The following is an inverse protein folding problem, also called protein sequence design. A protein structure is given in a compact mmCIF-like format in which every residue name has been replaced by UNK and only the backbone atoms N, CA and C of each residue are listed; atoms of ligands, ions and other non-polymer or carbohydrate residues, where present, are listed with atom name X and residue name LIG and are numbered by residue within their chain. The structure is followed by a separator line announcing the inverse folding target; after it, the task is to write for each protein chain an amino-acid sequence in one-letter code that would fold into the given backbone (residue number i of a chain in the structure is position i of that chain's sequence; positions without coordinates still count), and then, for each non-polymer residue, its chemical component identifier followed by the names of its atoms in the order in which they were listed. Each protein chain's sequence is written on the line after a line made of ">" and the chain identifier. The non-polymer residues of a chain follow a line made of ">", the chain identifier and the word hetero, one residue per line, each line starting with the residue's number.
data_IF_012381676259
#
_entry.id   IF_012381676259
#
_cell.length_a   1.000
_cell.length_b   1.000
_cell.length_c   1.000
_cell.angle_alpha   90.00
_cell.angle_beta   90.00
_cell.angle_gamma   90.00
#
_symmetry.space_group_name_H-M   'P 1'
#
loop_
_entity.id
_entity.type
_entity.pdbx_description
1 polymer ?
#
# COMPACT_ATOMS: atom_id res chain seq x y z
N UNK A 1 37.48 33.75 6.85
CA UNK A 1 38.80 32.56 6.43
C UNK A 1 38.28 31.50 5.14
N UNK A 2 39.47 32.05 4.82
CA UNK A 2 39.78 31.14 3.53
C UNK A 2 40.91 30.12 3.57
N UNK A 3 40.20 28.22 4.54
CA UNK A 3 41.03 27.58 4.68
C UNK A 3 40.04 26.25 5.45
N UNK A 4 40.39 25.63 5.84
CA UNK A 4 40.08 24.15 6.62
C UNK A 4 40.60 24.94 8.24
N UNK A 5 39.47 24.80 8.87
CA UNK A 5 39.40 25.02 10.81
C UNK A 5 39.49 23.62 10.91
N UNK A 6 41.01 22.87 11.91
CA UNK A 6 40.66 21.90 12.58
C UNK A 6 40.86 22.35 13.74
N UNK A 7 39.49 21.67 14.42
CA UNK A 7 38.89 21.64 15.66
C UNK A 7 39.50 20.73 16.50
N UNK A 8 40.22 20.67 17.44
CA UNK A 8 40.55 19.60 18.15
C UNK A 8 40.46 20.41 19.65
N UNK A 9 39.27 20.59 20.70
CA UNK A 9 38.80 20.87 21.68
C UNK A 9 38.08 19.91 22.79
N UNK A 10 37.83 20.21 23.87
CA UNK A 10 37.76 18.94 24.94
C UNK A 10 36.33 19.57 24.83
N UNK A 11 36.18 20.97 25.04
CA UNK A 11 35.14 21.35 25.49
C UNK A 11 34.00 21.91 24.33
N UNK A 12 33.61 23.06 24.06
CA UNK A 12 32.57 23.48 23.42
C UNK A 12 33.19 24.52 22.37
N UNK A 13 32.95 24.36 20.96
CA UNK A 13 33.31 24.58 19.91
C UNK A 13 32.20 26.19 19.59
N UNK A 14 33.09 27.12 19.39
CA UNK A 14 31.71 28.27 18.71
C UNK A 14 33.10 29.09 17.56
N UNK A 15 32.19 28.92 16.39
CA UNK A 15 32.92 29.04 15.33
C UNK A 15 32.21 30.09 14.55
N UNK A 16 32.47 31.32 14.23
CA UNK A 16 31.71 32.12 13.04
C UNK A 16 32.54 32.25 12.10
N UNK A 17 32.34 32.52 10.48
CA UNK A 17 32.79 33.42 9.80
C UNK A 17 31.52 33.76 8.92
N UNK A 18 31.46 35.18 8.28
CA UNK A 18 30.37 35.30 7.54
C UNK A 18 30.79 34.94 5.80
N UNK A 19 31.26 33.79 5.55
CA UNK A 19 31.57 33.36 4.10
C UNK A 19 31.86 31.70 4.02
N UNK A 20 32.09 31.58 3.60
CA UNK A 20 32.40 30.23 3.80
C UNK A 20 33.21 29.73 4.89
N UNK A 21 32.63 28.22 5.83
CA UNK A 21 33.79 27.66 6.95
C UNK A 21 33.88 26.08 6.75
N UNK A 22 34.89 26.00 6.09
CA UNK A 22 34.78 24.43 6.30
C UNK A 22 35.81 23.87 7.37
N UNK A 23 34.98 22.87 8.38
CA UNK A 23 35.54 22.15 9.53
C UNK A 23 35.71 20.98 9.68
N UNK A 24 36.48 20.64 10.22
CA UNK A 24 37.23 19.07 10.78
C UNK A 24 37.63 18.75 11.80
N UNK A 25 37.78 17.58 12.59
CA UNK A 25 38.72 17.69 13.52
C UNK A 25 37.72 16.87 14.69
N UNK A 26 38.16 16.73 15.64
CA UNK A 26 37.07 16.29 17.19
C UNK A 26 36.85 17.42 18.22
N UNK A 27 35.53 17.43 18.47
CA UNK A 27 34.98 18.44 19.64
C UNK A 27 33.94 17.96 20.87
N UNK A 28 33.53 18.17 21.19
CA UNK A 28 32.71 18.08 22.65
C UNK A 28 31.31 18.35 21.83
N UNK A 29 30.82 19.57 22.42
CA UNK A 29 29.71 20.16 21.23
C UNK A 29 30.40 21.12 20.17
N UNK A 30 29.32 21.74 19.47
CA UNK A 30 29.88 22.74 18.67
C UNK A 30 28.70 23.54 18.19
N UNK A 31 28.68 24.91 17.75
CA UNK A 31 28.05 25.92 17.27
C UNK A 31 28.50 26.54 16.35
N UNK A 32 28.29 26.41 14.89
CA UNK A 32 28.95 27.29 13.68
C UNK A 32 27.88 27.75 13.17
N UNK A 33 28.41 29.12 12.65
CA UNK A 33 27.81 29.77 11.92
C UNK A 33 28.82 30.68 10.80
N UNK A 34 27.58 30.15 9.18
CA UNK A 34 28.83 30.77 8.39
C UNK A 34 27.61 30.84 7.36
N UNK A 35 27.48 31.65 6.13
CA UNK A 35 26.74 31.31 4.86
C UNK A 35 26.57 29.85 4.02
N UNK A 36 28.15 29.59 3.88
CA UNK A 36 28.36 28.52 3.65
C UNK A 36 28.93 27.17 4.50
N UNK A 37 28.78 26.30 4.76
CA UNK A 37 29.13 25.20 5.67
C UNK A 37 29.58 23.93 4.76
N UNK A 38 31.05 23.44 5.06
CA UNK A 38 31.53 22.40 4.82
C UNK A 38 32.15 21.67 5.50
N UNK A 39 31.36 20.37 5.69
CA UNK A 39 32.38 19.51 6.68
C UNK A 39 33.62 18.43 5.75
N UNK A 40 34.61 18.44 6.72
CA UNK A 40 35.33 18.07 5.91
C UNK A 40 36.01 16.89 6.81
N UNK A 41 35.44 15.97 7.46
CA UNK A 41 35.70 14.98 8.62
C UNK A 41 35.49 16.04 10.46
N UNK A 42 34.43 15.93 10.51
CA UNK A 42 33.96 16.26 11.84
C UNK A 42 33.43 14.83 12.53
N UNK A 43 34.44 14.55 13.82
CA UNK A 43 33.45 14.18 14.93
C UNK A 43 33.38 14.92 16.30
N UNK A 44 31.96 14.84 16.61
CA UNK A 44 31.33 15.58 17.97
C UNK A 44 31.05 14.61 19.15
N UNK A 45 30.84 14.71 20.43
CA UNK A 45 30.84 13.41 21.19
C UNK A 45 29.03 14.10 21.97
N UNK A 46 29.20 15.31 21.47
CA UNK A 46 27.79 16.02 22.03
C UNK A 46 26.89 16.86 21.35
N UNK A 47 26.29 17.39 21.26
CA UNK A 47 24.91 18.41 20.47
C UNK A 47 26.06 19.29 19.40
N UNK A 48 25.33 19.07 18.11
CA UNK A 48 26.04 20.21 16.94
C UNK A 48 24.88 20.87 16.26
N UNK A 49 25.56 22.07 16.50
CA UNK A 49 24.17 23.41 15.82
C UNK A 49 25.31 23.71 14.34
N UNK A 50 24.20 23.71 13.63
CA UNK A 50 24.94 23.95 12.40
C UNK A 50 24.21 25.22 11.56
N UNK A 51 24.40 26.28 11.38
CA UNK A 51 23.78 27.50 10.81
C UNK A 51 24.21 28.43 9.55
N UNK A 52 24.18 27.61 8.71
CA UNK A 52 24.39 27.85 7.56
C UNK A 52 22.93 28.07 6.57
N UNK A 53 23.60 28.71 5.08
CA UNK A 53 22.29 28.89 4.07
C UNK A 53 22.29 27.84 3.64
N UNK A 54 23.64 26.88 3.54
CA UNK A 54 24.20 25.62 3.08
C UNK A 54 24.79 25.04 3.94
N UNK A 55 24.60 23.35 3.90
CA UNK A 55 26.14 22.79 4.38
C UNK A 55 25.96 21.44 3.58
N UNK A 56 27.57 21.28 3.17
CA UNK A 56 27.60 20.49 2.24
C UNK A 56 28.88 19.45 3.23
N UNK A 57 29.20 18.52 2.50
CA UNK A 57 30.00 17.39 2.82
C UNK A 57 31.41 16.94 1.75
N UNK A 58 32.65 17.33 2.15
CA UNK A 58 33.87 16.55 1.95
C UNK A 58 34.43 15.53 2.32
N UNK A 59 34.04 14.97 4.20
CA UNK A 59 34.41 14.08 4.53
C UNK A 59 33.36 14.06 5.87
N UNK A 60 33.47 12.68 6.53
CA UNK A 60 32.39 11.88 7.13
C UNK A 60 31.79 12.86 8.31
N UNK A 61 31.06 13.07 8.97
CA UNK A 61 30.42 13.33 10.36
C UNK A 61 29.69 12.16 11.14
N UNK A 62 30.37 12.39 11.98
CA UNK A 62 29.93 11.72 13.06
C UNK A 62 29.60 12.31 14.34
N UNK A 63 28.39 12.20 14.93
CA UNK A 63 27.60 13.36 16.02
C UNK A 63 27.19 12.21 17.01
N UNK A 64 27.95 12.16 18.25
CA UNK A 64 27.16 11.07 19.06
C UNK A 64 25.99 12.13 19.83
N UNK A 65 25.47 13.31 20.35
CA UNK A 65 24.77 13.74 20.33
C UNK A 65 23.57 14.39 19.41
N UNK A 66 22.42 14.97 19.65
CA UNK A 66 21.53 15.68 18.47
C UNK A 66 22.15 16.34 17.78
N UNK A 67 21.95 16.70 16.26
CA UNK A 67 22.21 17.58 15.29
C UNK A 67 20.91 18.24 14.86
N UNK A 68 21.79 19.86 15.21
CA UNK A 68 20.45 20.44 14.35
C UNK A 68 21.21 21.73 13.12
N UNK A 69 20.24 21.55 11.94
CA UNK A 69 20.86 21.94 10.61
C UNK A 69 19.52 23.53 10.64
N UNK A 70 20.35 24.59 10.68
CA UNK A 70 19.41 25.57 10.16
C UNK A 70 19.76 26.16 8.96
N UNK A 71 19.03 26.39 8.19
CA UNK A 71 19.45 26.91 6.41
C UNK A 71 18.16 26.88 5.92
N UNK A 72 18.78 27.21 4.25
CA UNK A 72 18.26 26.51 3.08
C UNK A 72 18.41 24.83 3.08
N UNK A 73 19.69 24.66 2.88
CA UNK A 73 20.09 23.17 2.72
C UNK A 73 20.72 22.62 2.81
N UNK A 74 20.77 21.03 3.10
CA UNK A 74 21.69 20.08 3.23
C UNK A 74 21.96 18.94 2.34
N UNK A 75 23.10 18.85 2.73
CA UNK A 75 23.57 17.59 1.76
C UNK A 75 24.61 17.20 2.10
N UNK A 76 24.59 15.84 2.71
CA UNK A 76 25.07 14.87 3.64
C UNK A 76 25.21 13.41 3.24
N UNK A 77 25.84 13.17 1.75
CA UNK A 77 25.41 11.82 0.99
C UNK A 77 26.94 10.91 1.50
N UNK A 78 27.44 11.32 2.35
CA UNK A 78 28.49 10.17 2.46
C UNK A 78 28.01 9.04 3.81
N UNK A 79 27.69 7.68 2.94
CA UNK A 79 27.34 6.40 4.03
C UNK A 79 27.52 6.33 5.06
N UNK A 80 29.32 6.73 4.79
CA UNK A 80 29.92 6.67 6.39
C UNK A 80 29.79 7.30 7.73
N UNK A 81 28.50 8.44 7.17
CA UNK A 81 28.00 9.17 8.43
C UNK A 81 27.41 8.44 9.48
N UNK A 82 27.31 9.07 10.88
CA UNK A 82 27.06 8.14 12.24
C UNK A 82 25.87 9.09 13.10
N UNK A 83 25.30 9.08 13.22
CA UNK A 83 24.34 9.79 14.15
C UNK A 83 23.88 9.37 15.29
N UNK A 84 23.87 9.34 16.17
CA UNK A 84 23.25 8.44 17.47
C UNK A 84 22.45 9.02 18.32
N UNK A 85 21.59 10.14 17.45
CA UNK A 85 20.65 11.37 18.32
C UNK A 85 19.73 11.62 17.22
N UNK A 86 18.86 12.51 17.62
CA UNK A 86 17.80 13.23 16.29
C UNK A 86 18.84 14.36 15.75
N UNK A 87 18.55 13.73 14.06
CA UNK A 87 18.92 14.86 13.41
C UNK A 87 17.45 15.76 13.29
N UNK A 88 17.54 16.86 13.54
CA UNK A 88 16.70 18.24 13.55
C UNK A 88 16.70 18.99 12.49
N UNK A 89 15.64 19.17 11.46
CA UNK A 89 15.77 19.84 10.48
C UNK A 89 15.35 20.66 10.93
N UNK A 90 16.33 22.25 10.41
CA UNK A 90 14.96 23.54 10.51
C UNK A 90 14.89 24.53 8.93
N UNK A 91 15.09 23.98 7.78
CA UNK A 91 15.34 23.83 6.17
C UNK A 91 14.27 24.42 5.54
N UNK A 92 14.68 25.73 4.72
CA UNK A 92 13.49 26.88 3.87
C UNK A 92 13.99 25.63 2.84
N UNK A 93 14.52 24.72 2.32
CA UNK A 93 14.56 24.34 1.81
C UNK A 93 14.88 22.46 1.48
N UNK A 94 16.07 22.10 0.58
CA UNK A 94 16.17 20.75 0.50
C UNK A 94 16.81 19.92 1.43
N UNK A 95 17.12 18.38 1.90
CA UNK A 95 17.91 18.02 3.01
C UNK A 95 18.01 16.39 1.88
N UNK A 96 19.11 16.16 1.96
CA UNK A 96 19.58 15.69 1.74
C UNK A 96 21.22 14.34 2.37
N UNK A 97 20.24 12.61 3.08
CA UNK A 97 21.05 12.99 4.14
C UNK A 97 21.47 11.10 4.35
N UNK A 98 22.82 10.73 3.88
CA UNK A 98 22.73 9.33 4.20
C UNK A 98 23.80 8.96 5.50
N UNK A 99 23.33 8.23 6.00
CA UNK A 99 24.31 7.39 7.21
C UNK A 99 24.39 6.17 7.11
N UNK A 100 25.46 5.54 7.71
CA UNK A 100 25.80 4.10 7.98
C UNK A 100 25.00 3.07 8.50
N UNK A 101 24.49 3.84 9.78
CA UNK A 101 23.94 3.10 10.66
C UNK A 101 22.33 3.42 11.10
N UNK A 102 22.25 3.83 12.59
CA UNK A 102 20.35 4.29 12.76
C UNK A 102 20.69 6.01 12.28
N UNK A 103 19.77 6.36 12.08
CA UNK A 103 19.14 7.54 11.47
C UNK A 103 17.65 8.19 12.17
N UNK A 104 17.91 9.36 12.87
CA UNK A 104 16.16 9.92 13.66
C UNK A 104 16.33 10.99 12.71
N UNK A 105 15.21 11.48 11.67
CA UNK A 105 15.01 12.24 11.47
C UNK A 105 13.70 13.30 11.77
N UNK A 106 13.96 14.73 12.25
CA UNK A 106 12.43 15.28 12.74
C UNK A 106 12.72 17.27 11.72
N UNK A 107 11.54 17.20 12.13
CA UNK A 107 11.60 19.29 11.78
C UNK A 107 11.10 19.24 10.33
N UNK A 108 11.70 20.38 9.59
CA UNK A 108 10.91 20.87 8.46
C UNK A 108 12.25 21.12 7.48
N UNK A 109 11.52 20.65 6.12
CA UNK A 109 12.70 21.08 4.79
C UNK A 109 10.98 21.01 3.80
N UNK A 110 11.61 21.39 2.40
CA UNK A 110 11.05 21.37 1.16
C UNK A 110 10.72 20.02 0.70
N UNK A 111 11.91 19.25 0.87
CA UNK A 111 12.18 18.04 0.67
C UNK A 111 13.03 17.28 1.65
N UNK A 112 13.03 16.13 1.69
CA UNK A 112 14.02 15.16 2.51
C UNK A 112 14.29 13.63 1.71
N UNK A 113 15.29 13.50 1.26
CA UNK A 113 16.06 12.08 0.86
C UNK A 113 16.68 11.65 2.01
N UNK A 114 16.48 11.12 2.86
CA UNK A 114 16.93 10.20 3.54
C UNK A 114 17.59 8.71 3.91
N UNK A 115 18.75 8.59 3.79
CA UNK A 115 19.05 7.16 3.86
C UNK A 115 20.10 6.38 4.97
N UNK A 116 19.43 5.26 5.05
CA UNK A 116 20.07 4.61 6.24
C UNK A 116 19.92 3.03 6.59
N UNK A 117 20.70 2.44 7.82
CA UNK A 117 20.13 0.81 7.32
C UNK A 117 18.88 1.49 8.29
N UNK A 118 18.80 1.54 9.49
CA UNK A 118 17.93 2.10 9.97
C UNK A 118 17.36 3.35 9.93
N UNK A 119 16.06 3.92 9.68
CA UNK A 119 15.20 5.38 9.82
C UNK A 119 14.40 4.80 10.82
N UNK A 120 14.58 6.39 11.26
CA UNK A 120 13.23 6.08 12.04
C UNK A 120 12.80 7.95 12.21
N UNK A 121 11.41 8.51 11.82
CA UNK A 121 11.26 9.59 10.93
C UNK A 121 9.82 10.16 12.11
N UNK A 122 10.15 11.19 12.62
CA UNK A 122 9.07 11.96 13.70
C UNK A 122 9.01 13.29 13.16
N UNK A 123 7.37 13.56 13.27
CA UNK A 123 7.31 15.21 13.13
C UNK A 123 8.04 15.43 12.03
N UNK A 124 8.20 15.18 10.88
CA UNK A 124 8.77 15.76 9.51
C UNK A 124 7.89 16.45 8.38
N UNK A 125 7.91 17.65 8.48
CA UNK A 125 6.53 18.19 7.51
C UNK A 125 7.84 18.59 6.65
N UNK A 126 7.24 18.41 5.01
CA UNK A 126 7.85 18.16 4.07
C UNK A 126 7.19 17.95 2.56
N UNK A 127 7.18 18.47 1.24
CA UNK A 127 6.47 18.56 0.71
C UNK A 127 6.82 17.61 -0.55
N UNK A 128 7.95 16.74 -0.07
CA UNK A 128 8.52 15.63 -0.85
C UNK A 128 9.58 14.81 0.14
N UNK A 129 8.63 13.55 0.24
CA UNK A 129 10.14 12.73 1.73
C UNK A 129 10.04 11.56 0.51
N UNK A 130 11.07 11.24 0.76
CA UNK A 130 11.97 9.88 0.32
C UNK A 130 12.86 9.46 1.13
N UNK A 131 12.80 7.86 1.73
CA UNK A 131 13.23 7.37 2.96
C UNK A 131 13.68 6.03 2.70
N UNK A 132 14.68 5.54 2.26
CA UNK A 132 15.09 4.19 2.30
C UNK A 132 16.03 3.71 3.35
N UNK A 133 15.92 2.81 3.89
CA UNK A 133 16.24 1.64 4.78
C UNK A 133 15.95 0.47 4.58
N UNK A 134 17.22 -0.61 5.49
CA UNK A 134 16.03 -1.48 5.34
C UNK A 134 15.39 -1.87 6.42
N UNK A 135 15.24 -1.05 7.94
CA UNK A 135 13.74 -1.08 8.47
C UNK A 135 13.79 0.50 8.88
N UNK A 136 12.27 0.83 8.44
CA UNK A 136 12.21 2.25 8.27
C UNK A 136 11.01 2.09 8.97
N UNK A 137 11.17 2.61 10.25
CA UNK A 137 10.02 3.09 11.08
C UNK A 137 9.21 4.54 11.33
N UNK A 138 7.71 4.82 11.01
CA UNK A 138 7.18 5.60 11.06
C UNK A 138 6.52 6.20 12.29
N UNK A 139 7.02 7.14 13.10
CA UNK A 139 6.45 7.72 14.16
C UNK A 139 5.80 9.06 14.46
N UNK A 140 4.41 8.55 14.15
CA UNK A 140 3.31 9.66 14.07
C UNK A 140 3.95 10.72 13.18
N UNK A 141 3.36 10.14 11.69
CA UNK A 141 3.83 11.08 10.92
C UNK A 141 2.52 11.71 10.27
N UNK A 142 2.97 13.10 9.94
CA UNK A 142 1.27 13.56 8.81
C UNK A 142 2.28 14.70 8.18
N UNK A 143 2.48 14.68 6.92
CA UNK A 143 2.70 15.44 5.55
C UNK A 143 1.81 15.81 4.55
N UNK A 144 1.44 16.81 3.99
CA UNK A 144 0.51 17.39 3.07
C UNK A 144 1.37 17.16 1.79
N UNK A 145 2.41 16.19 1.64
CA UNK A 145 3.17 16.04 0.53
C UNK A 145 3.10 14.32 0.37
N UNK A 146 3.84 14.62 -0.66
CA UNK A 146 4.07 13.00 -1.74
C UNK A 146 5.28 12.26 0.13
N UNK A 147 4.66 11.26 -0.10
CA UNK A 147 5.68 9.83 0.49
C UNK A 147 5.92 8.98 -0.25
N UNK A 148 7.75 8.46 -0.05
CA UNK A 148 7.80 7.57 -1.07
C UNK A 148 8.78 6.86 0.28
N UNK A 149 8.45 5.46 0.34
CA UNK A 149 8.64 4.16 1.41
C UNK A 149 9.66 2.94 0.38
N UNK A 150 10.81 3.46 0.54
CA UNK A 150 11.74 2.24 -0.54
C UNK A 150 12.66 1.28 1.24
N UNK A 151 12.99 0.18 0.34
CA UNK A 151 14.07 -0.60 1.11
C UNK A 151 13.43 -2.10 1.40
N UNK A 152 13.64 -2.42 3.05
CA UNK A 152 13.15 -3.73 3.41
C UNK A 152 12.08 -4.08 3.78
N UNK A 153 11.83 -3.52 5.36
CA UNK A 153 10.84 -3.63 6.17
C UNK A 153 10.10 -1.99 6.70
N UNK A 154 9.26 -1.81 6.17
CA UNK A 154 8.82 -0.32 6.79
C UNK A 154 7.41 -0.79 7.54
N UNK A 155 7.74 -0.49 9.03
CA UNK A 155 6.42 -0.37 10.13
C UNK A 155 6.29 0.85 10.10
N UNK A 156 5.21 1.02 11.42
CA UNK A 156 4.52 2.51 12.20
C UNK A 156 4.23 2.32 13.11
N UNK A 157 4.41 2.94 14.25
CA UNK A 157 4.51 3.31 15.73
C UNK A 157 3.17 4.16 16.24
N UNK A 158 2.53 4.91 15.19
CA UNK A 158 1.23 5.65 15.01
C UNK A 158 0.95 6.36 14.15
N UNK A 159 -0.51 6.67 13.71
CA UNK A 159 -1.04 7.24 12.39
C UNK A 159 -0.50 8.18 11.34
N UNK A 160 -0.58 7.22 10.69
CA UNK A 160 0.21 8.64 9.13
C UNK A 160 -0.63 9.19 8.72
N UNK A 161 -1.03 10.47 8.43
CA UNK A 161 -1.76 11.53 7.46
C UNK A 161 -1.11 11.76 6.41
N UNK A 162 -1.60 11.64 5.42
CA UNK A 162 -0.30 11.81 4.13
C UNK A 162 -1.47 12.40 3.36
N UNK A 163 -1.19 13.86 3.15
CA UNK A 163 -2.15 14.69 1.87
C UNK A 163 -1.54 14.43 0.23
N UNK A 164 -0.47 14.30 0.25
CA UNK A 164 -0.02 13.44 -1.61
C UNK A 164 0.08 11.91 -1.89
N UNK A 165 0.43 11.82 -2.74
CA UNK A 165 0.76 10.21 -3.28
C UNK A 165 2.07 9.64 -2.36
N UNK A 166 1.51 8.34 -2.00
CA UNK A 166 1.94 7.00 -1.16
C UNK A 166 2.57 5.96 -2.12
N UNK A 167 4.25 6.10 -2.00
CA UNK A 167 4.97 5.07 -2.76
C UNK A 167 5.42 4.10 -2.40
N UNK A 168 5.08 3.27 -2.27
CA UNK A 168 5.22 1.79 -1.84
C UNK A 168 6.19 1.20 -2.20
N UNK A 169 7.78 1.32 -2.20
CA UNK A 169 8.80 0.33 -2.58
C UNK A 169 9.32 -0.51 -2.02
N UNK A 170 8.78 -0.78 -0.84
CA UNK A 170 9.45 -1.88 0.46
C UNK A 170 9.35 -3.35 0.29
N UNK A 171 10.07 -3.96 0.27
CA UNK A 171 10.12 -4.99 0.38
C UNK A 171 8.89 -5.48 1.47
N UNK A 172 8.34 -5.21 2.10
CA UNK A 172 7.19 -5.64 3.31
C UNK A 172 7.17 -4.26 4.40
N UNK A 173 5.74 -3.85 3.85
CA UNK A 173 4.72 -2.50 4.58
C UNK A 173 4.10 -3.42 5.22
N UNK A 174 3.67 -2.81 6.39
CA UNK A 174 2.74 -2.97 7.30
C UNK A 174 2.37 -1.67 8.32
N UNK A 175 1.51 -0.83 7.82
CA UNK A 175 1.12 0.13 7.79
C UNK A 175 -0.56 -0.04 8.47
N UNK A 176 -0.78 -0.46 9.45
CA UNK A 176 -1.86 -1.24 9.83
C UNK A 176 -3.08 -0.30 11.21
N UNK A 177 -2.10 1.07 11.50
CA UNK A 177 -3.18 1.66 12.53
C UNK A 177 -4.20 2.41 12.31
N UNK A 178 -5.67 2.39 12.85
CA UNK A 178 -6.98 2.80 12.54
C UNK A 178 -7.36 4.00 11.80
N UNK A 179 -6.08 4.73 12.73
CA UNK A 179 -6.55 6.31 12.48
C UNK A 179 -5.53 7.22 10.90
N UNK A 180 -4.94 6.42 10.25
CA UNK A 180 -4.54 6.06 9.22
C UNK A 180 -5.40 6.63 7.64
N UNK A 181 -4.48 7.92 7.22
CA UNK A 181 -5.41 8.89 6.54
C UNK A 181 -4.38 9.03 5.20
N UNK A 182 -4.92 8.10 3.82
CA UNK A 182 -3.91 8.21 3.05
C UNK A 182 -4.72 9.28 1.92
N UNK A 183 -4.48 10.52 1.89
CA UNK A 183 -5.87 11.29 0.87
C UNK A 183 -5.43 11.16 -0.53
N UNK A 184 -4.25 11.14 -0.54
CA UNK A 184 -3.66 10.79 -2.24
C UNK A 184 -3.33 9.30 -2.13
N UNK A 185 -3.61 9.36 -3.70
CA UNK A 185 -3.49 7.87 -4.02
C UNK A 185 -2.14 6.87 -3.80
N UNK A 186 -2.08 5.66 -3.82
CA UNK A 186 -1.32 4.61 -2.87
C UNK A 186 -0.76 3.71 -3.75
N UNK A 187 0.52 4.02 -4.56
CA UNK A 187 1.04 3.42 -5.15
C UNK A 187 1.82 2.15 -4.40
N UNK A 188 1.38 0.75 -5.17
CA UNK A 188 2.37 -0.18 -4.99
C UNK A 188 3.75 -0.02 -6.16
N UNK A 189 4.87 -0.05 -5.59
CA UNK A 189 5.54 0.17 -6.49
C UNK A 189 6.40 -0.80 -6.59
N UNK A 190 6.03 -2.05 -7.06
CA UNK A 190 6.46 -3.62 -7.34
C UNK A 190 6.98 -4.06 -5.40
N UNK A 191 6.02 -3.67 -4.41
CA UNK A 191 6.23 -4.23 -3.06
C UNK A 191 6.13 -5.56 -2.98
N UNK A 192 6.93 -5.97 -1.99
CA UNK A 192 6.96 -6.95 -1.51
C UNK A 192 5.38 -7.40 -0.82
N UNK A 193 5.55 -7.59 0.51
CA UNK A 193 3.92 -7.52 1.06
C UNK A 193 3.43 -6.35 1.84
N UNK A 194 2.08 -6.29 1.26
CA UNK A 194 1.97 -4.79 1.76
C UNK A 194 0.44 -4.96 2.81
N UNK A 195 0.24 -4.24 4.13
CA UNK A 195 -0.57 -4.16 4.53
C UNK A 195 -1.08 -3.12 4.96
N UNK A 196 -2.05 -2.94 4.67
CA UNK A 196 -2.53 -1.29 5.10
C UNK A 196 -3.94 -0.96 5.34
N UNK A 197 -4.00 -0.25 6.41
CA UNK A 197 -5.16 -0.15 6.92
C UNK A 197 -5.69 1.66 6.68
N UNK A 198 -6.36 1.94 5.95
CA UNK A 198 -7.28 3.39 5.81
C UNK A 198 -8.60 3.64 6.88
N UNK A 199 -8.53 4.88 7.48
CA UNK A 199 -9.68 4.95 8.10
C UNK A 199 -10.68 5.85 7.18
N UNK A 200 -10.54 6.03 6.02
CA UNK A 200 -11.60 6.32 4.94
C UNK A 200 -11.72 5.90 3.51
N UNK A 201 -11.33 6.23 2.58
CA UNK A 201 -11.57 5.66 1.17
C UNK A 201 -9.92 5.77 0.78
N UNK A 202 -9.58 4.62 0.26
CA UNK A 202 -8.05 4.20 0.18
C UNK A 202 -8.48 3.78 -1.58
N UNK A 203 -7.42 4.93 -2.23
CA UNK A 203 -7.09 4.85 -4.02
C UNK A 203 -5.72 4.13 -4.65
N UNK A 204 -5.80 3.01 -4.73
CA UNK A 204 -5.27 2.24 -4.90
C UNK A 204 -4.12 1.88 -6.33
N UNK A 205 -3.10 1.41 -6.85
CA UNK A 205 -2.66 1.55 -8.19
C UNK A 205 -1.03 0.55 -8.40
N UNK A 206 -0.90 -0.19 -8.96
CA UNK A 206 0.32 -0.23 -9.11
C UNK A 206 0.56 -1.84 -8.79
N UNK A 207 1.65 -2.54 -8.46
CA UNK A 207 1.95 -4.18 -8.12
C UNK A 207 2.48 -4.47 -7.27
N UNK A 208 1.80 -5.40 -6.09
CA UNK A 208 2.67 -6.21 -5.43
C UNK A 208 2.88 -7.72 -5.28
N UNK A 209 3.69 -8.17 -4.11
CA UNK A 209 3.73 -9.97 -3.86
C UNK A 209 2.53 -10.44 -3.16
N UNK A 210 2.04 -9.58 -2.02
CA UNK A 210 0.88 -9.96 -1.35
C UNK A 210 0.03 -8.42 -1.13
N UNK A 211 -1.37 -8.73 -1.24
CA UNK A 211 -2.03 -7.56 -0.68
C UNK A 211 -2.91 -7.97 0.33
N UNK A 212 -2.80 -7.15 1.75
CA UNK A 212 -4.25 -6.94 2.54
C UNK A 212 -4.14 -5.51 2.78
N UNK A 213 -6.04 -5.13 2.62
CA UNK A 213 -6.18 -3.25 2.60
C UNK A 213 -7.85 -3.60 3.49
N UNK A 214 -7.76 -2.89 4.43
CA UNK A 214 -8.40 -2.31 5.19
C UNK A 214 -9.35 -1.20 5.16
N UNK A 215 -10.17 -0.48 5.09
CA UNK A 215 -10.71 0.70 4.53
C UNK A 215 -11.89 0.73 5.31
N UNK A 216 -12.10 2.19 6.39
CA UNK A 216 -13.12 2.72 7.13
C UNK A 216 -14.32 2.91 5.98
N UNK A 217 -14.22 3.23 4.69
CA UNK A 217 -15.39 3.49 3.39
C UNK A 217 -15.62 2.78 2.47
N UNK A 218 -14.09 2.54 1.81
CA UNK A 218 -14.01 1.98 0.04
C UNK A 218 -12.56 1.76 0.22
N UNK A 219 -12.42 0.82 -0.68
CA UNK A 219 -11.36 0.53 -1.30
C UNK A 219 -11.46 0.54 -2.98
N UNK A 220 -11.20 1.84 -3.32
CA UNK A 220 -11.00 1.90 -4.83
C UNK A 220 -10.39 2.01 -5.54
N UNK A 221 -9.61 2.68 -7.06
CA UNK A 221 -8.91 2.19 -7.60
C UNK A 221 -8.54 3.58 -8.57
N UNK A 222 -7.19 3.88 -8.56
CA UNK A 222 -7.04 4.85 -9.60
C UNK A 222 -5.87 4.26 -10.79
N UNK A 223 -5.43 3.16 -10.57
CA UNK A 223 -5.10 2.15 -11.98
C UNK A 223 -5.21 0.77 -11.46
N UNK A 224 -4.41 -0.24 -12.64
CA UNK A 224 -4.57 -1.46 -12.50
C UNK A 224 -4.06 -1.93 -11.47
N UNK A 225 -4.34 -2.89 -10.48
CA UNK A 225 -3.53 -3.51 -9.95
C UNK A 225 -2.89 -5.16 -10.38
N UNK A 226 -1.95 -4.97 -10.22
CA UNK A 226 -1.26 -6.55 -9.93
C UNK A 226 0.01 -7.65 -8.77
N UNK A 227 -1.61 -8.05 -8.39
CA UNK A 227 -0.92 -8.35 -7.23
C UNK A 227 -0.43 -10.29 -6.90
N UNK A 228 0.99 -10.90 -7.13
CA UNK A 228 0.85 -12.11 -7.37
C UNK A 228 0.56 -12.98 -6.60
N UNK A 229 0.14 -12.67 -5.31
CA UNK A 229 -0.11 -13.56 -4.36
C UNK A 229 -1.37 -13.20 -3.93
N UNK A 230 -2.16 -13.38 -2.83
CA UNK A 230 -3.46 -13.42 -2.52
C UNK A 230 -3.59 -11.64 -1.91
N UNK A 231 -4.74 -11.74 -2.15
CA UNK A 231 -5.73 -10.38 -1.79
C UNK A 231 -6.59 -10.26 -1.40
N UNK A 232 -6.46 -9.90 0.20
CA UNK A 232 -7.57 -9.68 1.26
C UNK A 232 -7.98 -8.37 1.43
N UNK A 233 -9.26 -7.87 1.22
CA UNK A 233 -10.16 -6.73 0.93
C UNK A 233 -10.77 -6.53 1.80
N UNK A 234 -11.39 -5.80 2.68
CA UNK A 234 -12.33 -5.33 3.86
C UNK A 234 -12.60 -3.90 3.98
N UNK A 235 -13.83 -3.28 3.48
CA UNK A 235 -13.80 -2.30 3.03
C UNK A 235 -15.94 -2.11 3.35
N UNK A 236 -16.58 -1.44 3.36
CA UNK A 236 -17.91 -1.29 3.43
C UNK A 236 -18.53 -1.17 1.73
N UNK A 237 -17.68 -0.69 0.96
CA UNK A 237 -17.03 -0.74 -0.34
C UNK A 237 -15.93 -1.12 -1.26
N UNK A 238 -15.88 -1.92 -1.48
CA UNK A 238 -15.04 -2.55 -3.09
C UNK A 238 -15.00 -2.23 -4.39
N UNK A 239 -14.14 -1.33 -4.99
CA UNK A 239 -14.61 -0.79 -6.65
C UNK A 239 -13.35 -1.71 -7.14
N UNK A 240 -12.86 -2.43 -7.33
CA UNK A 240 -11.81 -2.60 -8.44
C UNK A 240 -12.12 -2.92 -9.67
N UNK A 241 -12.42 -1.67 -10.84
CA UNK A 241 -13.50 -1.76 -11.96
C UNK A 241 -12.22 -1.98 -13.34
N UNK A 242 -10.74 -1.69 -12.78
CA UNK A 242 -9.90 -1.92 -14.25
C UNK A 242 -9.69 -2.97 -14.49
N UNK A 243 -10.50 -3.33 -15.70
CA UNK A 243 -10.34 -4.52 -16.37
C UNK A 243 -8.64 -4.97 -16.77
N UNK A 244 -7.37 -4.83 -16.53
CA UNK A 244 -6.43 -4.73 -16.45
C UNK A 244 -5.83 -5.16 -15.29
N UNK A 245 -6.65 -5.37 -14.46
CA UNK A 245 -5.86 -6.32 -13.05
C UNK A 245 -6.07 -7.22 -13.47
N UNK A 246 -4.67 -7.87 -12.59
CA UNK A 246 -4.26 -9.24 -12.77
C UNK A 246 -3.84 -9.69 -11.12
N UNK A 247 -4.69 -10.88 -10.72
CA UNK A 247 -4.43 -11.59 -9.15
C UNK A 247 -3.94 -13.00 -9.17
N UNK A 248 -2.69 -13.26 -9.34
CA UNK A 248 -1.79 -14.53 -8.98
C UNK A 248 -2.32 -15.63 -7.85
N UNK A 249 -3.08 -14.50 -7.09
CA UNK A 249 -3.33 -15.86 -6.12
C UNK A 249 -4.83 -15.06 -5.80
N UNK A 250 -5.61 -16.37 -4.66
CA UNK A 250 -7.05 -15.44 -4.14
C UNK A 250 -7.50 -14.34 -3.57
N UNK A 251 -8.23 -14.05 -4.19
CA UNK A 251 -8.73 -12.92 -3.51
C UNK A 251 -9.99 -12.86 -2.79
N UNK A 252 -9.85 -12.64 -1.59
CA UNK A 252 -10.83 -12.54 -0.21
C UNK A 252 -11.30 -11.33 -0.64
N UNK A 253 -12.53 -10.97 -0.86
CA UNK A 253 -13.59 -9.56 -0.60
C UNK A 253 -14.47 -10.05 0.87
N UNK A 254 -14.48 -8.78 1.28
CA UNK A 254 -15.20 -9.04 3.31
C UNK A 254 -16.23 -7.52 2.91
N UNK A 255 -16.74 -7.10 1.87
CA UNK A 255 -17.69 -5.92 1.51
C UNK A 255 -19.05 -5.83 2.39
N UNK A 256 -18.92 -5.03 3.36
CA UNK A 256 -21.04 -4.89 4.07
C UNK A 256 -21.73 -4.08 3.11
N UNK A 257 -21.28 -3.65 1.85
CA UNK A 257 -22.19 -3.37 0.90
C UNK A 257 -22.19 -4.05 -0.62
N UNK A 258 -20.95 -3.61 -1.11
CA UNK A 258 -20.96 -3.72 -2.47
C UNK A 258 -19.18 -3.87 -3.03
N UNK A 259 -18.92 -5.55 -3.65
CA UNK A 259 -17.99 -5.13 -4.32
C UNK A 259 -18.02 -5.19 -5.70
N UNK A 260 -17.08 -4.89 -6.57
CA UNK A 260 -16.75 -5.11 -7.48
C UNK A 260 -15.92 -5.05 -8.21
N UNK A 261 -15.71 -6.39 -9.15
CA UNK A 261 -14.11 -6.88 -9.19
C UNK A 261 -14.35 -7.65 -10.69
N UNK A 262 -13.19 -6.86 -11.13
CA UNK A 262 -12.79 -7.33 -12.63
C UNK A 262 -11.03 -7.40 -12.25
N UNK A 263 -11.41 -8.49 -13.54
CA UNK A 263 -10.07 -9.09 -13.59
C UNK A 263 -9.94 -9.42 -15.02
N UNK A 264 -8.51 -9.33 -15.92
CA UNK A 264 -7.45 -9.48 -16.90
C UNK A 264 -7.61 -11.34 -17.28
N UNK A 265 -7.88 -12.16 -16.53
CA UNK A 265 -7.51 -13.45 -16.70
C UNK A 265 -8.44 -14.60 -16.03
N UNK A 266 -7.61 -15.41 -14.98
CA UNK A 266 -8.26 -16.37 -14.26
C UNK A 266 -8.68 -15.30 -12.78
N UNK A 267 -9.94 -15.90 -12.34
CA UNK A 267 -9.63 -14.89 -10.55
C UNK A 267 -10.75 -16.20 -10.07
N UNK A 268 -9.51 -16.95 -8.83
CA UNK A 268 -10.15 -17.16 -7.69
C UNK A 268 -10.55 -16.07 -6.48
N UNK A 269 -11.81 -16.07 -6.45
CA UNK A 269 -12.56 -15.27 -5.41
C UNK A 269 -13.70 -15.67 -4.28
N UNK A 270 -13.49 -15.01 -3.57
CA UNK A 270 -14.19 -15.74 -2.32
C UNK A 270 -14.72 -14.70 -1.24
N UNK A 271 -15.64 -14.83 -0.24
CA UNK A 271 -15.90 -14.21 0.59
C UNK A 271 -16.92 -13.48 0.96
N UNK A 272 -17.32 -12.55 1.49
CA UNK A 272 -18.64 -12.21 2.15
C UNK A 272 -19.08 -10.61 1.06
N UNK A 273 -20.10 -10.56 0.64
CA UNK A 273 -20.74 -9.68 0.10
C UNK A 273 -22.10 -9.07 0.03
N UNK A 274 -22.34 -8.00 0.70
CA UNK A 274 -24.35 -7.96 0.23
C UNK A 274 -24.78 -7.49 -1.42
N UNK A 275 -23.36 -7.25 -2.29
CA UNK A 275 -23.61 -7.56 -3.58
C UNK A 275 -22.37 -7.00 -4.03
N UNK A 276 -22.16 -8.60 -4.91
CA UNK A 276 -21.28 -8.97 -5.69
C UNK A 276 -21.44 -8.62 -7.59
N UNK A 277 -20.54 -7.56 -7.37
CA UNK A 277 -20.57 -7.62 -9.25
C UNK A 277 -19.00 -8.29 -9.84
N UNK A 278 -18.72 -9.48 -10.15
CA UNK A 278 -17.35 -9.68 -11.05
C UNK A 278 -17.64 -10.08 -12.30
N UNK A 279 -16.32 -9.70 -12.79
CA UNK A 279 -15.72 -10.25 -14.22
C UNK A 279 -14.81 -10.83 -14.41
N UNK A 280 -14.46 -11.79 -14.88
CA UNK A 280 -12.87 -12.51 -15.11
C UNK A 280 -13.38 -12.75 -16.80
N UNK A 281 -12.14 -12.53 -17.39
CA UNK A 281 -11.83 -12.65 -18.73
C UNK A 281 -12.08 -13.74 -19.63
N UNK A 282 -11.12 -14.79 -18.30
CA UNK A 282 -11.57 -16.47 -18.52
C UNK A 282 -12.47 -17.15 -17.76
N UNK A 283 -11.44 -17.71 -16.78
CA UNK A 283 -12.20 -18.56 -15.34
C UNK A 283 -12.25 -17.52 -14.17
N UNK A 284 -13.64 -17.82 -13.92
CA UNK A 284 -14.28 -17.35 -12.40
C UNK A 284 -14.52 -18.58 -11.56
N UNK A 285 -14.01 -18.76 -10.65
CA UNK A 285 -14.11 -19.36 -9.32
C UNK A 285 -14.78 -18.73 -7.95
N UNK A 286 -15.81 -19.25 -7.89
CA UNK A 286 -16.30 -18.27 -6.95
C UNK A 286 -16.56 -19.00 -5.35
N UNK A 287 -15.83 -19.59 -5.21
CA UNK A 287 -15.60 -20.98 -3.42
C UNK A 287 -15.68 -19.94 -2.67
N UNK A 288 -16.49 -20.71 -1.63
CA UNK A 288 -16.22 -20.38 -0.20
C UNK A 288 -17.16 -18.68 -0.11
N UNK A 289 -18.12 -18.28 -1.29
CA UNK A 289 -18.39 -16.96 -1.14
C UNK A 289 -19.56 -17.05 -0.26
N UNK A 290 -20.29 -16.15 0.24
CA UNK A 290 -21.74 -15.78 0.85
C UNK A 290 -21.94 -14.41 0.71
N UNK A 291 -23.31 -14.12 0.09
CA UNK A 291 -23.79 -13.13 -0.90
C UNK A 291 -25.16 -13.01 -0.40
N UNK A 292 -24.88 -11.39 -0.69
CA UNK A 292 -26.74 -10.96 -0.72
C UNK A 292 -27.14 -10.89 -2.06
N UNK A 293 -26.68 -10.99 -2.87
CA UNK A 293 -26.90 -10.62 -4.41
C UNK A 293 -25.38 -11.21 -5.39
N UNK A 294 -25.39 -11.40 -6.41
CA UNK A 294 -24.29 -12.41 -7.23
C UNK A 294 -24.80 -11.76 -8.85
N UNK A 295 -24.20 -10.77 -9.39
CA UNK A 295 -23.80 -10.68 -10.99
C UNK A 295 -22.57 -11.09 -11.47
N UNK A 296 -22.23 -12.30 -12.32
CA UNK A 296 -21.24 -12.93 -12.53
C UNK A 296 -20.98 -12.97 -14.09
N UNK A 297 -20.08 -12.42 -14.72
CA UNK A 297 -19.12 -12.50 -16.01
C UNK A 297 -17.88 -13.60 -16.28
N UNK A 298 -17.32 -14.67 -16.67
CA UNK A 298 -16.75 -15.10 -17.23
C UNK A 298 -16.82 -15.76 -18.54
N UNK A 299 -15.98 -16.46 -18.92
CA UNK A 299 -15.92 -17.00 -20.47
C UNK A 299 -16.57 -19.01 -19.31
N UNK A 300 -16.03 -19.08 -17.90
CA UNK A 300 -16.35 -20.19 -17.31
C UNK A 300 -16.42 -19.49 -15.97
N UNK A 301 -17.49 -19.91 -15.61
CA UNK A 301 -18.10 -20.07 -13.95
C UNK A 301 -18.08 -21.36 -13.35
N UNK A 302 -17.16 -21.27 -12.31
CA UNK A 302 -16.80 -22.84 -11.36
C UNK A 302 -16.88 -22.68 -10.37
N UNK A 303 -16.26 -23.46 -9.46
CA UNK A 303 -16.70 -23.69 -8.07
C UNK A 303 -15.31 -24.70 -7.31
N UNK A 304 -14.73 -24.49 -6.56
CA UNK A 304 -14.11 -25.48 -5.68
C UNK A 304 -14.65 -25.88 -4.51
N UNK A 305 -15.82 -24.75 -3.59
CA UNK A 305 -15.89 -24.73 -2.60
C UNK A 305 -17.79 -24.57 -2.52
N UNK A 306 -18.32 -24.08 -1.03
CA UNK A 306 -19.93 -23.83 -0.98
C UNK A 306 -20.19 -22.05 -1.76
N UNK A 307 -21.42 -22.39 -2.36
CA UNK A 307 -21.83 -21.08 -2.64
C UNK A 307 -23.04 -20.83 -2.19
N UNK A 308 -23.11 -19.57 -1.25
CA UNK A 308 -24.38 -18.68 -0.82
C UNK A 308 -24.61 -18.09 -1.22
N UNK A 309 -25.82 -17.80 -1.71
CA UNK A 309 -26.45 -16.02 -2.24
C UNK A 309 -27.73 -16.30 -2.25
N UNK A 310 -28.39 -14.97 -1.23
CA UNK A 310 -29.75 -14.65 -0.35
C UNK A 310 -30.78 -14.28 -1.32
N UNK A 311 -30.26 -13.51 -2.41
CA UNK A 311 -30.75 -12.64 -3.43
C UNK A 311 -30.61 -13.12 -4.74
N UNK A 312 -30.61 -12.32 -5.65
CA UNK A 312 -31.04 -12.86 -6.92
C UNK A 312 -29.36 -12.91 -7.23
N UNK A 313 -29.06 -13.78 -8.46
CA UNK A 313 -28.27 -14.55 -8.99
C UNK A 313 -28.37 -14.62 -10.47
N UNK A 314 -27.43 -13.63 -11.08
CA UNK A 314 -27.47 -13.60 -12.58
C UNK A 314 -26.06 -14.12 -13.12
N UNK A 315 -25.81 -14.97 -14.09
CA UNK A 315 -24.79 -15.68 -14.41
C UNK A 315 -24.52 -15.71 -16.36
N UNK A 316 -23.57 -14.62 -16.25
CA UNK A 316 -23.03 -14.43 -17.50
C UNK A 316 -22.21 -15.48 -18.17
N UNK A 317 -22.04 -16.37 -19.15
CA UNK A 317 -20.86 -17.41 -19.32
C UNK A 317 -20.98 -18.26 -20.62
N UNK A 318 -20.30 -18.75 -21.13
CA UNK A 318 -20.30 -19.56 -21.75
C UNK A 318 -20.45 -21.04 -21.19
N UNK A 319 -19.51 -21.49 -19.91
CA UNK A 319 -20.34 -22.65 -19.36
C UNK A 319 -20.34 -21.78 -18.28
N UNK A 320 -20.86 -23.03 -17.20
CA UNK A 320 -21.27 -22.80 -15.65
C UNK A 320 -20.99 -24.46 -14.61
N UNK A 321 -20.61 -24.49 -13.73
CA UNK A 321 -20.06 -25.50 -13.15
C UNK A 321 -20.33 -25.11 -11.70
N UNK A 322 -21.56 -25.49 -11.05
CA UNK A 322 -21.93 -25.01 -9.85
C UNK A 322 -22.07 -26.25 -8.83
N UNK A 323 -21.66 -27.57 -9.29
CA UNK A 323 -21.95 -28.89 -8.65
C UNK A 323 -22.11 -29.40 -7.26
N UNK A 324 -21.98 -28.24 -6.49
CA UNK A 324 -21.50 -28.55 -4.85
C UNK A 324 -23.24 -28.72 -4.43
N UNK A 325 -23.21 -29.84 -3.64
CA UNK A 325 -24.40 -29.86 -3.05
C UNK A 325 -24.92 -29.16 -1.90
N UNK A 326 -24.09 -28.28 -1.63
CA UNK A 326 -24.22 -27.83 -0.20
C UNK A 326 -25.05 -26.20 -0.80
N UNK A 327 -24.62 -25.91 -2.14
CA UNK A 327 -24.95 -25.16 -2.64
C UNK A 327 -26.18 -24.50 -2.53
N UNK A 328 -26.46 -22.90 -2.06
CA UNK A 328 -28.06 -22.46 -1.39
C UNK A 328 -28.34 -21.29 -2.38
N UNK A 329 -28.58 -21.31 -3.43
CA UNK A 329 -29.60 -20.29 -4.07
C UNK A 329 -31.14 -19.45 -3.20
N UNK A 330 -31.01 -18.50 -2.36
CA UNK A 330 -32.66 -18.38 -1.45
C UNK A 330 -33.21 -17.58 -2.77
N UNK A 331 -32.64 -16.75 -3.71
CA UNK A 331 -33.10 -16.03 -4.96
C UNK A 331 -33.11 -16.40 -6.25
N UNK A 332 -34.00 -15.89 -7.41
CA UNK A 332 -33.77 -16.34 -8.67
C UNK A 332 -32.49 -16.31 -9.62
N UNK A 333 -32.45 -17.28 -9.82
CA UNK A 333 -30.82 -17.54 -11.07
C UNK A 333 -30.94 -17.54 -12.19
N UNK A 334 -30.60 -16.23 -12.56
CA UNK A 334 -30.80 -15.84 -14.10
C UNK A 334 -29.63 -16.29 -15.06
N UNK A 335 -30.14 -17.45 -16.04
CA UNK A 335 -28.90 -17.38 -16.69
C UNK A 335 -28.61 -16.81 -17.78
N UNK A 336 -27.92 -16.65 -18.49
CA UNK A 336 -27.34 -16.39 -19.89
C UNK A 336 -26.05 -16.90 -19.98
N UNK A 337 -26.32 -18.03 -20.07
CA UNK A 337 -25.34 -19.52 -20.92
C UNK A 337 -25.35 -19.59 -21.94
N UNK A 338 -24.30 -19.23 -22.89
CA UNK A 338 -24.01 -19.87 -24.18
C UNK A 338 -24.43 -21.52 -24.80
N UNK A 339 -23.52 -22.38 -23.72
CA UNK A 339 -23.28 -23.87 -23.98
C UNK A 339 -23.78 -24.29 -22.56
N UNK A 340 -23.30 -24.63 -21.63
CA UNK A 340 -23.57 -25.36 -20.32
C UNK A 340 -23.85 -25.01 -18.76
N UNK A 341 -24.72 -25.41 -18.41
CA UNK A 341 -24.84 -25.12 -16.75
C UNK A 341 -25.39 -26.41 -15.90
N UNK A 342 -24.14 -26.52 -15.32
CA UNK A 342 -24.06 -27.71 -13.94
C UNK A 342 -24.52 -26.86 -13.00
N UNK A 343 -25.41 -27.18 -12.35
CA UNK A 343 -25.97 -26.29 -11.16
C UNK A 343 -26.70 -27.14 -10.04
N UNK A 344 -26.10 -27.10 -8.82
CA UNK A 344 -26.73 -28.15 -7.94
C UNK A 344 -27.11 -26.89 -6.49
N UNK A 345 -28.02 -27.54 -5.84
CA UNK A 345 -28.63 -26.00 -5.15
C UNK A 345 -29.23 -27.46 -3.92
N UNK A 346 -28.88 -26.86 -2.51
CA UNK A 346 -29.88 -27.62 -1.10
C UNK A 346 -31.56 -27.79 -0.63
N UNK A 347 -31.67 -26.49 -1.62
CA UNK A 347 -33.07 -26.25 -1.11
C UNK A 347 -33.64 -25.81 -2.57
N UNK A 348 -34.71 -24.80 -2.59
CA UNK A 348 -35.43 -24.51 -3.46
C UNK A 348 -35.14 -24.09 -4.50
N UNK A 349 -34.74 -24.42 -6.33
CA UNK A 349 -34.21 -23.20 -6.89
C UNK A 349 -35.27 -22.76 -7.63
N UNK A 350 -35.01 -21.91 -8.03
CA UNK A 350 -36.06 -20.80 -9.47
C UNK A 350 -34.54 -20.66 -10.38
N UNK A 351 -35.17 -21.28 -11.27
CA UNK A 351 -34.40 -20.92 -12.56
C UNK A 351 -34.73 -20.44 -13.69
N UNK A 352 -34.72 -19.05 -14.26
CA UNK A 352 -34.93 -18.06 -15.72
C UNK A 352 -33.90 -18.01 -16.19
N UNK A 353 -34.08 -17.60 -17.65
CA UNK A 353 -32.94 -17.16 -18.54
C UNK A 353 -32.69 -18.55 -19.89
N UNK A 354 -31.54 -18.54 -20.12
CA UNK A 354 -31.23 -19.38 -21.26
C UNK A 354 -30.20 -20.50 -21.04
N UNK A 355 -30.09 -21.18 -21.65
CA UNK A 355 -29.11 -22.49 -21.36
C UNK A 355 -29.05 -23.09 -22.82
N UNK A 356 -28.00 -23.81 -23.66
CA UNK A 356 -28.47 -24.91 -24.36
C UNK A 356 -28.30 -26.39 -23.29
N UNK A 357 -27.59 -26.74 -22.80
CA UNK A 357 -27.38 -27.76 -21.63
C UNK A 357 -27.61 -27.34 -20.54
N UNK A 358 -28.77 -27.82 -19.44
CA UNK A 358 -28.65 -27.35 -18.43
C UNK A 358 -28.93 -29.01 -17.30
N UNK A 359 -28.36 -29.55 -16.44
CA UNK A 359 -28.30 -30.39 -15.63
C UNK A 359 -28.24 -29.70 -14.49
N UNK A 360 -29.25 -30.11 -13.73
CA UNK A 360 -29.13 -29.56 -12.32
C UNK A 360 -29.75 -31.06 -11.24
N UNK A 361 -29.59 -30.28 -10.04
CA UNK A 361 -29.41 -31.16 -8.99
C UNK A 361 -30.43 -30.66 -7.86
N UNK A 362 -31.48 -30.51 -7.60
CA UNK A 362 -31.98 -29.55 -6.41
C UNK A 362 -32.30 -30.76 -4.91
N UNK A 363 -32.31 -30.38 -4.09
CA UNK A 363 -32.89 -31.27 -2.83
C UNK A 363 -34.15 -30.77 -2.65
N UNK A 364 -34.74 -29.89 -2.72
CA UNK A 364 -36.10 -29.48 -2.70
C UNK A 364 -36.79 -29.08 -4.27
N UNK A 365 -37.75 -28.22 -4.28
CA UNK A 365 -38.50 -28.24 -5.89
C UNK A 365 -37.85 -27.52 -6.79
N UNK A 366 -37.56 -27.85 -7.98
CA UNK A 366 -37.08 -27.05 -9.38
C UNK A 366 -38.19 -26.53 -10.11
N UNK A 367 -38.09 -25.03 -9.87
CA UNK A 367 -39.39 -24.23 -10.53
C UNK A 367 -38.69 -23.18 -11.70
N UNK A 368 -38.97 -23.50 -12.86
CA UNK A 368 -38.97 -22.92 -14.15
C UNK A 368 -39.50 -21.64 -14.59
N UNK A 369 -39.17 -20.82 -14.26
CA UNK A 369 -39.46 -18.99 -14.74
C UNK A 369 -39.38 -19.21 -16.04
N UNK A 370 -39.07 -18.18 -16.72
CA UNK A 370 -39.21 -17.85 -18.04
C UNK A 370 -37.68 -18.67 -18.49
N UNK A 371 -37.72 -19.71 -18.50
CA UNK A 371 -36.45 -20.23 -18.83
C UNK A 371 -36.68 -21.02 -20.19
N UNK A 372 -35.65 -20.87 -21.17
CA UNK A 372 -35.80 -21.18 -22.95
C UNK A 372 -34.59 -22.08 -22.73
N UNK A 373 -34.76 -23.83 -23.24
CA UNK A 373 -33.40 -24.43 -23.56
C UNK A 373 -32.99 -24.62 -24.98
N UNK A 374 -32.75 -24.36 -26.05
CA UNK A 374 -32.70 -23.81 -27.32
C UNK A 374 -31.93 -25.13 -27.98
N UNK A 375 -32.59 -26.19 -28.39
CA UNK A 375 -31.89 -26.99 -29.09
C UNK A 375 -30.81 -28.01 -28.44
N UNK A 376 -31.41 -27.79 -27.10
CA UNK A 376 -30.22 -28.84 -26.33
C UNK A 376 -30.82 -29.89 -24.92
N UNK A 377 -30.30 -30.31 -23.70
CA UNK A 377 -30.89 -31.12 -23.13
C UNK A 377 -31.25 -30.68 -21.64
N UNK A 378 -32.23 -30.62 -21.24
CA UNK A 378 -32.47 -30.54 -20.30
C UNK A 378 -32.50 -31.97 -19.15
N UNK A 379 -31.61 -32.09 -18.69
CA UNK A 379 -31.24 -33.01 -16.83
C UNK A 379 -32.10 -32.65 -15.59
N UNK A 380 -33.22 -33.59 -15.15
CA UNK A 380 -33.08 -32.76 -13.45
C UNK A 380 -33.29 -33.88 -13.03
#
# INVERSE_FOLDING_TARGET
>A
FQGRLSLNVAGDAQVADTNSLRVAGNVNTATMNASTLIVDGLAAQGNVTFNAASTGQSGVLSVAGASTFNGDSIALDNQANSFNDVVHLNLTGAASITASGGLNVSGTATSVNASANSLSVSSLASENIVLQADQLELNNFSTMGNLTLNGGNVIQQGALQVGGTTTLGASNVTLQDEANNFVGNVVLNSAGSVNLRDQQVIELQGSAGSLNVQAGTAINQSGALNVNGNSNLAAPTINLINTANSFGGGVTVNATQQATVNASGDLLLGGNAAALTVTAQNELDLSNSVLGSLNATAQHITQTGELLVTGATELTAQAVDLRNEHNNFSGPVTLDVAVQTDISDNNDLLLQGQSQILNTSVVGTLTAGELSIANGTLIA
#
